data_IF_002783356323
#
_entry.id   IF_002783356323
#
_cell.length_a   1.000
_cell.length_b   1.000
_cell.length_c   1.000
_cell.angle_alpha   90.00
_cell.angle_beta   90.00
_cell.angle_gamma   90.00
#
_symmetry.space_group_name_H-M   'P 1'
#
loop_
_entity.id
_entity.type
_entity.pdbx_description
1 polymer ?
#
# COMPACT_ATOMS: atom_id res chain seq x y z
N UNK A 1 -22.12 14.67 16.25
CA UNK A 1 -21.20 13.38 16.31
C UNK A 1 -19.68 13.24 15.66
N UNK A 2 -18.87 13.81 16.13
CA UNK A 2 -17.58 13.59 15.79
C UNK A 2 -17.24 12.50 16.40
N UNK A 3 -16.81 11.65 15.78
CA UNK A 3 -15.96 10.25 15.76
C UNK A 3 -14.81 10.57 15.79
N UNK A 4 -14.61 10.28 16.80
CA UNK A 4 -13.07 10.88 17.53
C UNK A 4 -12.06 9.23 16.65
N UNK A 5 -11.75 9.68 15.70
CA UNK A 5 -10.47 8.54 14.76
C UNK A 5 -9.52 8.67 15.86
N UNK A 6 -9.82 7.98 16.71
CA UNK A 6 -8.42 7.25 18.04
C UNK A 6 -7.53 6.55 16.98
N UNK A 7 -6.54 7.39 16.03
CA UNK A 7 -5.57 6.18 15.44
C UNK A 7 -5.08 5.24 16.45
N UNK A 8 -5.05 3.99 15.98
CA UNK A 8 -3.81 2.74 16.32
C UNK A 8 -2.64 3.42 16.60
N UNK A 9 -1.70 2.74 17.49
CA UNK A 9 -0.44 3.27 17.87
C UNK A 9 0.41 3.79 16.57
N UNK A 10 0.02 2.73 15.60
CA UNK A 10 0.64 2.98 14.16
C UNK A 10 0.16 4.14 12.94
N UNK A 11 -1.26 4.58 13.64
CA UNK A 11 -1.70 5.65 12.40
C UNK A 11 -1.10 7.06 13.03
N UNK A 12 -0.51 7.30 14.70
CA UNK A 12 0.04 8.16 15.30
C UNK A 12 1.24 8.33 14.97
N UNK A 13 1.95 7.56 14.61
CA UNK A 13 3.37 7.20 13.69
C UNK A 13 3.11 7.87 12.45
N UNK A 14 2.53 7.37 11.90
CA UNK A 14 2.35 8.55 10.83
C UNK A 14 1.89 9.68 10.82
N UNK A 15 0.88 10.22 11.19
CA UNK A 15 0.74 11.29 11.22
C UNK A 15 1.36 12.30 11.77
N UNK A 16 2.22 12.14 13.24
CA UNK A 16 3.75 12.65 13.27
C UNK A 16 4.74 12.70 12.32
N UNK A 17 5.04 11.41 11.71
CA UNK A 17 5.32 11.17 10.27
C UNK A 17 5.05 12.83 9.28
N UNK A 18 4.49 12.65 9.09
CA UNK A 18 3.53 13.62 8.18
C UNK A 18 3.18 14.79 8.50
N UNK A 19 3.63 15.47 9.61
CA UNK A 19 3.39 16.57 10.09
C UNK A 19 5.10 16.83 10.10
N UNK A 20 5.74 15.98 10.88
CA UNK A 20 7.65 16.45 10.32
C UNK A 20 7.74 16.58 9.03
N UNK A 21 7.52 15.90 8.13
CA UNK A 21 7.17 16.40 6.56
C UNK A 21 7.04 17.84 6.01
N UNK A 22 6.06 18.35 7.07
CA UNK A 22 5.64 19.62 7.07
C UNK A 22 6.40 20.85 7.22
N UNK A 23 6.98 20.26 8.88
CA UNK A 23 8.05 21.39 9.40
C UNK A 23 9.43 21.28 8.92
N UNK A 24 9.85 20.39 8.37
CA UNK A 24 11.10 19.76 7.61
C UNK A 24 10.92 20.36 6.17
N UNK A 25 9.60 20.17 5.53
CA UNK A 25 9.19 20.81 4.16
C UNK A 25 9.17 22.03 4.47
N UNK A 26 9.20 23.12 5.47
CA UNK A 26 8.45 24.41 4.93
C UNK A 26 10.00 25.59 5.07
N UNK A 27 11.20 24.43 5.38
CA UNK A 27 12.32 25.30 5.30
C UNK A 27 13.01 24.44 4.06
N UNK A 28 12.78 23.91 3.63
CA UNK A 28 12.80 23.40 1.76
C UNK A 28 11.47 24.14 0.74
N UNK A 29 10.66 24.25 1.81
CA UNK A 29 9.35 24.08 0.58
C UNK A 29 9.33 25.33 -0.08
N UNK A 30 9.95 26.76 0.26
CA UNK A 30 10.12 27.78 -0.61
C UNK A 30 10.49 27.69 -1.89
N UNK A 31 11.33 25.89 -2.25
CA UNK A 31 12.05 25.36 -3.29
C UNK A 31 11.47 24.65 -4.02
N UNK A 32 10.21 24.86 -5.18
CA UNK A 32 9.98 23.88 -5.70
C UNK A 32 11.47 23.59 -6.96
N UNK A 33 11.54 22.12 -6.97
CA UNK A 33 12.73 21.84 -8.16
C UNK A 33 12.02 21.39 -9.24
N UNK A 34 12.50 22.22 -10.68
CA UNK A 34 12.29 22.19 -11.76
C UNK A 34 13.09 21.09 -12.52
N UNK A 35 12.80 20.06 -13.32
CA UNK A 35 13.03 19.29 -13.91
C UNK A 35 12.75 19.90 -15.45
N UNK A 36 13.70 18.90 -16.25
CA UNK A 36 13.98 18.90 -17.65
C UNK A 36 13.90 17.71 -18.35
N UNK A 37 12.55 17.59 -19.29
CA UNK A 37 12.22 16.04 -19.86
C UNK A 37 12.44 16.41 -21.46
N UNK A 38 12.67 15.12 -22.20
CA UNK A 38 12.07 15.32 -23.53
C UNK A 38 11.40 14.66 -23.28
N UNK A 39 9.58 14.85 -23.99
CA UNK A 39 8.69 13.67 -23.67
C UNK A 39 8.29 13.72 -25.09
N UNK A 40 8.00 12.50 -25.48
CA UNK A 40 7.67 12.32 -27.21
C UNK A 40 8.13 13.18 -28.04
N UNK A 41 8.14 14.44 -28.63
CA UNK A 41 8.81 15.20 -28.98
C UNK A 41 9.21 16.65 -28.76
N UNK A 42 8.78 16.94 -27.73
CA UNK A 42 8.85 18.59 -26.58
C UNK A 42 9.80 18.01 -25.86
N UNK A 43 10.22 19.33 -25.24
CA UNK A 43 10.98 19.78 -24.15
C UNK A 43 10.09 20.25 -23.16
N UNK A 44 9.59 19.57 -22.43
CA UNK A 44 8.93 19.73 -20.89
C UNK A 44 9.90 19.87 -19.89
N UNK A 45 9.43 21.12 -19.13
CA UNK A 45 9.62 21.59 -18.00
C UNK A 45 8.90 21.61 -16.56
N UNK A 46 9.19 19.94 -16.27
CA UNK A 46 8.21 19.96 -15.01
C UNK A 46 8.81 20.49 -13.54
N UNK A 47 7.72 21.22 -12.56
CA UNK A 47 8.17 22.19 -11.82
C UNK A 47 7.13 21.18 -10.31
N UNK A 48 7.80 20.61 -9.53
CA UNK A 48 6.98 19.66 -8.23
C UNK A 48 8.33 20.21 -7.19
N UNK A 49 7.22 19.87 -6.18
CA UNK A 49 8.37 20.23 -4.46
C UNK A 49 8.98 18.66 -4.44
N UNK A 50 10.53 18.73 -3.92
CA UNK A 50 11.18 17.93 -3.49
C UNK A 50 10.78 16.35 -2.87
N UNK A 51 9.37 16.89 -2.42
CA UNK A 51 8.33 15.83 -1.44
C UNK A 51 8.11 14.82 -2.58
N UNK A 52 7.26 15.86 -3.78
CA UNK A 52 6.15 15.18 -4.70
C UNK A 52 7.38 14.40 -5.64
N UNK A 53 8.79 14.65 -5.91
CA UNK A 53 9.49 13.96 -6.69
C UNK A 53 9.81 12.45 -6.33
N UNK A 54 10.42 13.08 -5.27
CA UNK A 54 10.58 11.70 -4.37
C UNK A 54 9.20 10.71 -4.20
N UNK A 55 8.50 10.90 -3.87
CA UNK A 55 7.16 10.20 -3.93
C UNK A 55 6.47 10.01 -5.12
N UNK A 56 6.88 10.36 -6.26
CA UNK A 56 7.01 10.72 -7.69
C UNK A 56 7.83 8.72 -8.09
N UNK A 57 9.38 8.85 -7.61
CA UNK A 57 10.13 7.88 -8.03
C UNK A 57 9.81 6.99 -7.14
N UNK A 58 9.18 6.82 -6.37
CA UNK A 58 9.01 5.67 -5.28
C UNK A 58 7.92 4.74 -6.04
N UNK A 59 6.51 5.85 -6.53
CA UNK A 59 5.78 4.92 -7.53
C UNK A 59 6.34 4.32 -8.79
N UNK A 60 7.27 5.06 -9.33
CA UNK A 60 8.06 4.38 -10.35
C UNK A 60 8.72 2.87 -10.06
N UNK A 61 9.46 3.03 -9.48
CA UNK A 61 10.04 2.06 -8.98
C UNK A 61 9.03 0.91 -8.27
N UNK A 62 7.93 1.12 -7.62
CA UNK A 62 6.97 0.14 -7.49
C UNK A 62 6.69 -0.18 -8.75
N UNK A 63 6.07 0.52 -9.72
CA UNK A 63 5.82 -0.04 -10.48
C UNK A 63 6.60 -0.51 -11.64
N UNK A 64 7.98 -0.69 -11.65
CA UNK A 64 9.06 -1.49 -12.44
C UNK A 64 9.05 -0.14 -13.86
N UNK A 65 8.70 1.32 -13.63
CA UNK A 65 8.65 2.15 -15.02
C UNK A 65 10.14 3.00 -14.42
N UNK A 66 10.42 3.17 -15.16
CA UNK A 66 11.77 4.34 -15.83
C UNK A 66 10.64 5.89 -15.20
N UNK A 67 11.44 6.44 -14.44
CA UNK A 67 10.22 8.19 -14.60
C UNK A 67 10.00 8.55 -15.27
N UNK A 68 10.99 8.38 -16.77
CA UNK A 68 10.49 9.37 -17.74
C UNK A 68 9.49 8.86 -18.97
N UNK A 69 9.97 7.21 -18.20
CA UNK A 69 8.74 6.15 -18.93
C UNK A 69 7.17 6.17 -18.42
N UNK A 70 7.03 6.87 -17.02
CA UNK A 70 5.68 6.79 -16.52
C UNK A 70 5.35 8.65 -16.46
N UNK A 71 6.45 9.43 -16.75
CA UNK A 71 5.78 10.40 -17.26
C UNK A 71 5.45 10.83 -18.26
N UNK A 72 5.90 9.93 -19.45
CA UNK A 72 5.30 9.80 -20.60
C UNK A 72 3.95 9.18 -20.99
N UNK A 73 3.33 8.20 -20.54
CA UNK A 73 2.29 7.62 -20.31
C UNK A 73 1.17 8.87 -19.30
N UNK A 74 1.65 9.26 -18.44
CA UNK A 74 1.21 10.62 -17.50
C UNK A 74 0.59 11.54 -18.76
N UNK A 75 1.65 11.90 -19.52
CA UNK A 75 1.30 12.93 -20.77
C UNK A 75 0.57 12.61 -21.55
N UNK A 76 0.21 11.09 -21.99
CA UNK A 76 -0.35 10.52 -23.35
C UNK A 76 -1.84 11.03 -22.47
N UNK A 77 -2.10 10.05 -21.09
CA UNK A 77 -3.49 10.15 -20.93
C UNK A 77 -4.06 11.57 -20.02
N UNK A 78 -3.38 12.68 -19.99
CA UNK A 78 -3.61 13.21 -18.73
C UNK A 78 -5.09 14.74 -19.86
N UNK A 79 -5.41 14.44 -21.00
CA UNK A 79 -6.09 15.29 -21.87
C UNK A 79 -5.67 16.91 -21.61
N UNK A 80 -6.08 18.02 -21.08
CA UNK A 80 -5.67 18.85 -21.17
C UNK A 80 -5.46 19.94 -19.82
N UNK A 81 -5.11 18.82 -18.56
CA UNK A 81 -4.46 18.91 -17.71
C UNK A 81 -2.93 19.24 -17.50
N UNK A 82 -2.32 20.12 -17.08
CA UNK A 82 -0.95 19.95 -17.14
C UNK A 82 -0.17 19.22 -16.45
N UNK A 83 1.30 18.62 -17.46
CA UNK A 83 1.33 17.39 -16.53
C UNK A 83 1.92 17.66 -15.17
N UNK A 84 2.41 18.52 -14.01
CA UNK A 84 2.67 18.75 -12.65
C UNK A 84 1.31 18.55 -12.04
N UNK A 85 0.09 18.55 -12.47
CA UNK A 85 -0.98 18.54 -12.46
C UNK A 85 -1.62 16.99 -12.24
N UNK A 86 -1.50 16.49 -13.82
CA UNK A 86 -1.89 15.01 -13.67
C UNK A 86 -0.64 14.32 -13.21
N UNK A 87 0.63 14.33 -12.64
CA UNK A 87 1.47 13.38 -11.95
C UNK A 87 1.09 13.74 -10.82
N UNK A 88 0.45 15.05 -9.66
CA UNK A 88 -0.28 14.65 -8.71
C UNK A 88 -1.60 14.02 -8.34
N UNK A 89 -2.50 14.38 -8.99
CA UNK A 89 -3.64 13.14 -9.09
C UNK A 89 -3.59 12.04 -9.57
N UNK A 90 -2.24 11.63 -10.36
CA UNK A 90 -2.13 10.38 -10.52
C UNK A 90 -1.20 9.47 -9.09
N UNK A 91 -0.58 10.49 -8.66
CA UNK A 91 0.08 9.75 -7.19
C UNK A 91 -0.70 9.84 -5.87
N UNK A 92 -1.49 10.34 -5.96
CA UNK A 92 -3.21 10.76 -5.27
C UNK A 92 -3.66 9.47 -5.11
N UNK A 93 -4.09 9.24 -6.31
CA UNK A 93 -4.79 8.16 -6.86
C UNK A 93 -4.21 6.59 -6.46
N UNK A 94 -2.87 6.96 -6.95
CA UNK A 94 -1.75 5.13 -6.63
C UNK A 94 -2.08 5.26 -5.04
N UNK A 95 -1.41 6.22 -4.03
CA UNK A 95 -1.25 6.23 -2.57
C UNK A 95 -2.44 5.61 -1.53
N UNK A 96 -3.69 6.16 -2.67
CA UNK A 96 -4.74 5.97 -2.31
C UNK A 96 -5.89 4.34 -2.29
N UNK A 97 -5.28 3.90 -3.25
CA UNK A 97 -5.66 3.01 -3.85
C UNK A 97 -5.11 1.76 -3.22
N UNK A 98 -3.34 2.25 -2.69
CA UNK A 98 -2.51 1.28 -2.06
C UNK A 98 -3.00 0.74 -1.09
N UNK A 99 -3.33 2.31 -0.19
CA UNK A 99 -3.77 2.53 1.38
C UNK A 99 -5.04 1.49 1.72
N UNK A 100 -6.22 1.26 0.54
CA UNK A 100 -7.22 0.55 0.83
C UNK A 100 -7.11 -0.75 0.33
N UNK A 101 -6.15 -1.35 -0.48
CA UNK A 101 -5.60 -2.99 -0.83
C UNK A 101 -5.04 -2.69 0.87
N UNK A 102 -4.00 -2.29 1.54
CA UNK A 102 -3.41 -2.98 2.58
C UNK A 102 -4.43 -2.58 3.95
N UNK A 103 -5.34 -1.69 3.73
CA UNK A 103 -6.31 -2.10 5.30
C UNK A 103 -7.42 -2.77 5.08
N UNK A 104 -7.51 -3.57 3.45
CA UNK A 104 -8.21 -4.83 3.08
C UNK A 104 -7.73 -6.18 3.78
N UNK A 105 -6.70 -5.96 3.14
CA UNK A 105 -5.44 -7.48 3.95
C UNK A 105 -5.33 -7.55 5.13
N UNK A 106 -5.35 -6.00 6.09
CA UNK A 106 -5.18 -6.33 7.56
C UNK A 106 -6.45 -7.31 8.55
N UNK A 107 -7.50 -6.19 7.48
CA UNK A 107 -9.04 -7.09 8.34
C UNK A 107 -9.55 -8.59 7.43
N UNK A 108 -8.89 -8.88 6.48
CA UNK A 108 -8.74 -10.32 6.09
C UNK A 108 -7.88 -11.39 6.95
N UNK A 109 -6.85 -10.56 7.09
CA UNK A 109 -6.03 -11.52 8.43
C UNK A 109 -6.42 -11.63 9.64
N UNK A 110 -6.88 -10.51 10.50
CA UNK A 110 -7.82 -10.87 11.22
C UNK A 110 -8.79 -11.46 11.52
N UNK A 111 -10.02 -11.59 10.41
CA UNK A 111 -11.16 -12.56 10.42
C UNK A 111 -10.40 -13.62 9.99
N UNK A 112 -8.93 -14.60 9.49
CA UNK A 112 -8.55 -15.64 9.71
C UNK A 112 -8.64 -16.02 10.43
N UNK A 113 -7.68 -15.60 11.70
CA UNK A 113 -7.15 -15.60 13.31
C UNK A 113 -8.35 -15.87 14.39
N UNK A 114 -9.58 -15.11 13.84
CA UNK A 114 -10.95 -15.54 14.58
C UNK A 114 -11.57 -16.68 14.12
N UNK A 115 -12.07 -17.27 13.15
CA UNK A 115 -11.85 -18.70 12.76
C UNK A 115 -11.00 -19.30 12.71
N UNK A 116 -9.52 -19.48 12.74
CA UNK A 116 -8.98 -20.50 13.28
C UNK A 116 -8.99 -20.85 14.89
N UNK A 117 -9.30 -19.88 15.52
CA UNK A 117 -9.39 -20.23 17.23
C UNK A 117 -10.51 -20.50 17.44
N UNK A 118 -12.35 -20.82 16.57
CA UNK A 118 -12.85 -21.28 16.50
C UNK A 118 -13.65 -23.19 16.31
N UNK A 119 -12.05 -23.45 16.66
CA UNK A 119 -12.15 -25.09 15.96
C UNK A 119 -11.70 -25.61 17.66
N UNK A 120 -11.70 -25.35 18.90
CA UNK A 120 -11.10 -25.96 19.81
C UNK A 120 -12.66 -26.27 20.63
N UNK A 121 -13.63 -27.22 20.18
CA UNK A 121 -14.41 -28.05 20.94
C UNK A 121 -14.13 -29.38 21.24
N UNK A 122 -13.36 -29.68 22.01
CA UNK A 122 -12.59 -31.29 22.02
C UNK A 122 -14.03 -32.26 22.15
N UNK A 123 -14.47 -32.72 20.94
CA UNK A 123 -15.16 -33.95 20.51
C UNK A 123 -14.33 -35.39 21.50
N UNK A 124 -14.64 -35.87 22.66
CA UNK A 124 -14.01 -36.56 23.43
C UNK A 124 -14.47 -38.24 22.84
N UNK A 125 -13.62 -38.76 22.67
CA UNK A 125 -13.36 -39.80 21.39
C UNK A 125 -14.14 -41.15 22.67
N UNK A 126 -15.31 -41.93 22.48
CA UNK A 126 -15.43 -42.54 22.91
C UNK A 126 -14.51 -43.98 22.02
N UNK A 127 -14.10 -44.44 23.36
CA UNK A 127 -13.47 -45.80 22.56
C UNK A 127 -14.14 -46.90 22.36
N UNK A 128 -13.72 -47.21 20.68
CA UNK A 128 -14.36 -48.73 20.74
C UNK A 128 -13.23 -49.82 20.51
N UNK A 129 -14.01 -50.76 22.10
CA UNK A 129 -13.05 -51.77 21.40
C UNK A 129 -13.20 -52.84 21.25
N UNK A 130 -12.70 -53.34 19.91
CA UNK A 130 -12.20 -54.72 19.28
C UNK A 130 -11.79 -55.62 20.35
N UNK A 131 -12.60 -56.34 19.97
CA UNK A 131 -12.39 -57.74 21.08
C UNK A 131 -11.25 -58.73 19.96
N UNK A 132 -10.69 -59.25 20.53
CA UNK A 132 -9.55 -59.84 20.14
C UNK A 132 -10.25 -61.68 19.38
N UNK A 133 -9.52 -62.32 17.88
CA UNK A 133 -9.89 -63.54 17.70
C UNK A 133 -8.87 -64.06 17.57
N UNK A 134 -8.43 -65.19 17.99
CA UNK A 134 -7.28 -66.23 18.14
C UNK A 134 -7.47 -66.74 16.45
N UNK A 135 -6.38 -67.31 16.11
CA UNK A 135 -6.45 -68.21 14.74
C UNK A 135 -4.90 -68.12 14.85
N UNK A 136 -3.61 -68.47 15.56
CA UNK A 136 -3.17 -69.80 14.95
C UNK A 136 -2.30 -69.68 13.75
N UNK A 137 -1.33 -70.05 14.08
CA UNK A 137 0.11 -70.05 13.42
C UNK A 137 0.06 -71.08 13.03
N UNK A 138 1.10 -71.45 11.67
CA UNK A 138 1.65 -72.77 10.72
C UNK A 138 2.65 -72.53 10.23
N UNK A 139 3.71 -72.72 10.58
CA UNK A 139 5.23 -73.22 10.11
C UNK A 139 5.40 -73.16 8.36
#
# INVERSE_FOLDING_TARGET
MADSFTPSGQGKDIFNTALKTVEDGDNDASRMVRRHFRLENRRTSICLHPEEWDMFDMVAKRLGYDVKALINEIDRTRGESSVPSAMRVFMLGYWRDLARMNAGRAAQASAATREGSSVMTASTPHAIKVAARSGSFTV
#
